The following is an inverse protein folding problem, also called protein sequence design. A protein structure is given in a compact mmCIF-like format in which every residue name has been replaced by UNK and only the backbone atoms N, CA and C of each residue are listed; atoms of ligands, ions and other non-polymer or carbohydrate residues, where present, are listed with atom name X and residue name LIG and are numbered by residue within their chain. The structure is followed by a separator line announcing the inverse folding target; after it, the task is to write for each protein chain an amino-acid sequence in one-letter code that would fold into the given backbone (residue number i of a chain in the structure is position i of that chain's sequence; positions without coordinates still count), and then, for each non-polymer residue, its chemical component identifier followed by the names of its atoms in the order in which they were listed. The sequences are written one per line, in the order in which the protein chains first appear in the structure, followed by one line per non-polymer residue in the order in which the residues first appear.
data_IF_888981065739
#
_entry.id   IF_888981065739
#
_cell.length_a   1.000
_cell.length_b   1.000
_cell.length_c   1.000
_cell.angle_alpha   90.00
_cell.angle_beta   90.00
_cell.angle_gamma   90.00
#
_symmetry.space_group_name_H-M   'P 1'
#
loop_
_entity.id
_entity.type
_entity.pdbx_description
1 polymer ?
#
# COMPACT_ATOMS: atom_id res chain seq x y z
N UNK A 1 -16.85 16.68 8.90
CA UNK A 1 -15.76 16.85 8.32
C UNK A 1 -15.32 15.48 8.21
N UNK A 2 -15.01 14.64 6.87
CA UNK A 2 -14.35 13.29 7.20
C UNK A 2 -13.38 13.29 6.53
N UNK A 3 -12.41 12.86 7.73
CA UNK A 3 -10.98 12.90 7.16
C UNK A 3 -9.85 12.00 6.50
N UNK A 4 -9.67 11.66 5.14
CA UNK A 4 -8.94 10.62 5.08
C UNK A 4 -7.34 11.07 5.08
N UNK A 5 -6.89 9.62 5.89
CA UNK A 5 -5.60 9.53 6.00
C UNK A 5 -4.76 8.68 4.51
N UNK A 6 -3.72 8.33 4.54
CA UNK A 6 -3.04 7.58 3.50
C UNK A 6 -2.22 6.33 4.39
N UNK A 7 -3.30 5.17 3.82
CA UNK A 7 -3.23 3.66 4.73
C UNK A 7 -2.00 2.89 3.77
N UNK A 8 -1.20 3.64 2.73
CA UNK A 8 -0.29 2.58 2.35
C UNK A 8 1.07 2.39 2.91
N UNK A 9 1.27 1.05 3.63
CA UNK A 9 2.31 0.61 4.09
C UNK A 9 3.53 0.43 3.03
N UNK A 10 4.32 0.93 2.35
CA UNK A 10 5.63 0.55 1.56
C UNK A 10 6.96 1.15 2.24
N UNK A 11 7.70 -0.12 1.85
CA UNK A 11 9.38 0.28 1.94
C UNK A 11 10.00 0.10 0.41
N UNK A 12 10.72 1.11 -0.05
CA UNK A 12 11.18 0.08 -1.44
C UNK A 12 12.56 0.61 -1.18
N UNK A 13 13.06 -0.31 -1.72
CA UNK A 13 15.11 -0.26 -1.80
C UNK A 13 15.55 -0.79 -2.81
N UNK A 14 16.72 -0.45 -3.34
CA UNK A 14 17.33 -1.12 -4.36
C UNK A 14 18.17 -2.20 -3.49
N UNK A 15 17.74 -3.67 -4.22
CA UNK A 15 18.82 -5.03 -3.72
C UNK A 15 19.54 -5.34 -4.45
N UNK A 16 20.25 -6.52 -4.56
CA UNK A 16 21.27 -7.00 -5.36
C UNK A 16 20.93 -7.74 -6.29
N UNK A 17 21.00 -7.22 -7.57
CA UNK A 17 20.89 -8.34 -8.44
C UNK A 17 22.35 -8.81 -9.31
N UNK A 18 21.33 -9.64 -10.54
CA UNK A 18 22.74 -10.20 -11.19
C UNK A 18 24.02 -9.38 -11.30
N UNK A 19 25.19 -9.98 -11.27
CA UNK A 19 26.53 -9.42 -11.34
C UNK A 19 26.50 -8.05 -10.51
N UNK A 20 27.68 -7.46 -11.47
CA UNK A 20 27.24 -5.94 -10.16
C UNK A 20 26.51 -4.81 -10.31
N UNK A 21 24.93 -5.53 -10.55
CA UNK A 21 24.35 -4.94 -11.07
C UNK A 21 22.98 -4.86 -9.81
N UNK A 22 22.00 -3.72 -9.32
CA UNK A 22 21.36 -3.90 -8.66
C UNK A 22 19.68 -3.87 -9.35
N UNK A 23 18.88 -3.92 -7.93
CA UNK A 23 17.19 -3.83 -8.77
C UNK A 23 16.36 -3.48 -8.02
N UNK A 24 15.15 -3.30 -8.19
CA UNK A 24 14.71 -2.15 -7.17
C UNK A 24 13.40 -3.57 -6.17
N UNK A 25 13.46 -3.66 -5.05
CA UNK A 25 12.89 -4.70 -4.10
C UNK A 25 11.18 -3.63 -3.60
N UNK A 26 10.10 -3.83 -3.32
CA UNK A 26 9.41 -3.03 -2.33
C UNK A 26 8.68 -4.43 -1.30
N UNK A 27 8.26 -3.66 -0.36
CA UNK A 27 7.30 -4.13 0.89
C UNK A 27 6.10 -3.29 0.61
N UNK A 28 5.00 -4.42 0.53
CA UNK A 28 3.75 -3.78 1.02
C UNK A 28 2.68 -4.39 1.89
N UNK A 29 1.89 -4.33 2.54
CA UNK A 29 1.29 -5.11 3.37
C UNK A 29 0.41 -4.15 4.08
N UNK A 30 -0.39 -4.66 5.66
CA UNK A 30 -0.55 -4.36 7.06
C UNK A 30 0.40 -3.51 7.66
N UNK A 31 1.52 -4.22 7.67
CA UNK A 31 2.20 -4.17 8.98
C UNK A 31 3.15 -2.34 8.45
N UNK A 32 2.57 -1.31 9.57
CA UNK A 32 3.22 -0.15 9.33
C UNK A 32 4.89 -0.51 10.02
N UNK A 33 5.70 0.08 10.03
CA UNK A 33 7.27 0.76 10.98
C UNK A 33 7.09 1.46 12.35
N UNK A 34 5.79 1.34 13.17
CA UNK A 34 5.47 1.66 14.51
C UNK A 34 5.49 0.60 15.52
N UNK A 35 5.19 1.37 16.91
CA UNK A 35 5.07 0.73 17.85
C UNK A 35 3.64 -0.44 18.24
N UNK A 36 4.28 -1.70 18.94
CA UNK A 36 2.84 -2.74 19.27
C UNK A 36 3.04 -4.01 18.30
N UNK A 37 3.83 -3.42 16.79
CA UNK A 37 3.60 -3.99 15.26
C UNK A 37 4.42 -5.19 15.02
N UNK A 38 5.30 -5.33 16.07
CA UNK A 38 6.08 -6.54 15.98
C UNK A 38 5.60 -7.90 17.26
N UNK A 39 5.37 -8.80 16.31
CA UNK A 39 4.91 -10.15 16.80
C UNK A 39 5.38 -11.64 16.14
N UNK A 40 4.81 -12.33 16.79
CA UNK A 40 5.14 -13.46 16.51
C UNK A 40 4.23 -14.48 16.30
N UNK A 41 3.72 -15.53 15.95
CA UNK A 41 2.56 -16.63 15.50
C UNK A 41 1.88 -16.87 16.78
N UNK A 42 2.88 -16.79 17.86
CA UNK A 42 2.59 -17.19 19.36
C UNK A 42 1.22 -16.17 19.93
N UNK A 43 1.39 -15.55 19.36
CA UNK A 43 0.57 -14.23 20.00
C UNK A 43 0.92 -14.08 21.71
N UNK A 44 2.34 -14.07 22.25
CA UNK A 44 2.03 -14.03 23.45
C UNK A 44 1.08 -12.60 24.36
N UNK A 45 0.75 -13.45 25.52
CA UNK A 45 -0.22 -11.68 25.65
C UNK A 45 0.71 -11.37 27.49
N UNK A 46 1.07 -12.39 27.85
CA UNK A 46 1.93 -12.13 29.14
C UNK A 46 3.39 -11.99 28.69
N UNK A 47 3.59 -13.30 27.94
CA UNK A 47 4.90 -13.84 28.17
C UNK A 47 5.87 -12.56 27.21
N UNK A 48 7.05 -12.09 27.61
CA UNK A 48 8.22 -12.06 26.79
C UNK A 48 8.00 -9.75 27.28
N UNK A 49 6.51 -9.74 28.00
CA UNK A 49 6.82 -8.12 28.28
C UNK A 49 7.95 -7.67 29.37
N UNK A 50 8.84 -8.22 29.93
CA UNK A 50 9.80 -7.64 30.16
C UNK A 50 11.06 -8.11 29.99
N UNK A 51 10.99 -8.03 28.10
CA UNK A 51 12.12 -8.75 27.44
C UNK A 51 11.83 -7.89 26.07
N UNK A 52 11.63 -8.69 24.74
CA UNK A 52 10.99 -8.69 23.42
C UNK A 52 10.15 -7.44 23.30
N UNK A 53 8.87 -7.22 24.71
CA UNK A 53 7.97 -5.77 24.48
C UNK A 53 8.02 -5.10 25.34
N UNK A 54 9.48 -4.85 25.85
CA UNK A 54 9.61 -4.22 27.14
C UNK A 54 9.17 -2.67 26.61
N UNK A 55 9.99 -2.33 25.83
CA UNK A 55 9.79 -0.38 24.88
C UNK A 55 8.64 -0.61 23.66
N UNK A 56 8.08 -1.79 23.63
CA UNK A 56 6.78 -2.22 22.92
C UNK A 56 5.29 -2.30 23.57
N UNK A 57 5.34 -2.78 24.38
CA UNK A 57 4.12 -2.32 25.21
C UNK A 57 2.82 -1.84 24.31
N UNK A 58 2.10 -2.72 23.57
CA UNK A 58 1.04 -1.92 22.90
C UNK A 58 -0.81 -2.53 23.41
N UNK A 59 -1.15 -2.13 24.14
CA UNK A 59 -2.88 -2.27 24.17
C UNK A 59 -3.20 -1.10 24.62
N UNK A 60 -3.83 -0.34 23.22
CA UNK A 60 -5.10 0.78 23.66
C UNK A 60 -6.42 0.74 24.14
N UNK A 61 -6.60 -0.50 24.90
CA UNK A 61 -8.06 -1.00 24.74
C UNK A 61 -7.93 -0.80 26.08
N UNK A 62 -7.21 -1.21 27.24
CA UNK A 62 -7.35 -0.83 28.68
C UNK A 62 -5.44 0.13 28.99
N UNK A 63 -6.58 0.79 29.84
CA UNK A 63 -5.36 2.03 30.67
C UNK A 63 -4.01 1.34 31.39
N UNK A 64 -4.23 0.13 31.83
CA UNK A 64 -3.49 -0.01 32.57
C UNK A 64 -2.08 -1.49 31.96
N UNK A 65 -1.03 -0.45 31.88
CA UNK A 65 0.47 -0.77 31.12
C UNK A 65 1.27 -1.95 32.04
N UNK A 66 0.81 -2.55 33.62
CA UNK A 66 2.15 -2.60 33.98
C UNK A 66 2.34 -4.47 34.20
N UNK A 67 0.98 -5.21 33.46
CA UNK A 67 1.05 -6.79 33.75
C UNK A 67 0.38 -7.42 32.69
N UNK A 68 0.12 -6.47 31.59
CA UNK A 68 -0.36 -6.71 30.75
C UNK A 68 -2.36 -7.22 30.84
N UNK A 69 -2.55 -8.12 29.65
CA UNK A 69 -2.05 -8.60 28.50
C UNK A 69 -1.95 -7.36 27.53
N UNK A 70 -0.57 -8.00 27.04
CA UNK A 70 -0.44 -6.73 25.43
C UNK A 70 -1.61 -7.12 24.63
N UNK A 71 -2.14 -6.10 23.80
CA UNK A 71 -2.80 -6.68 22.56
C UNK A 71 -2.10 -7.36 21.00
N UNK A 72 -1.98 -8.58 20.92
CA UNK A 72 -1.08 -9.18 19.92
C UNK A 72 -1.13 -8.48 18.37
N UNK A 73 -0.41 -8.85 17.79
CA UNK A 73 -0.56 -7.76 16.70
C UNK A 73 -1.22 -9.37 15.48
N UNK A 74 -1.59 -9.52 14.88
CA UNK A 74 -1.56 -10.48 13.69
C UNK A 74 -1.85 -9.78 12.34
N UNK A 75 -0.95 -9.85 11.45
CA UNK A 75 -0.99 -9.42 10.11
C UNK A 75 -0.17 -10.16 8.77
N UNK A 76 -0.55 -8.91 7.99
CA UNK A 76 0.71 -9.79 6.71
C UNK A 76 0.66 -8.81 5.65
N UNK A 77 2.12 -8.99 5.36
CA UNK A 77 2.82 -8.16 4.55
C UNK A 77 3.76 -9.34 3.35
N UNK A 78 4.14 -8.59 1.83
CA UNK A 78 4.47 -9.09 1.19
C UNK A 78 6.18 -8.33 0.61
N UNK A 79 6.92 -9.15 0.44
CA UNK A 79 8.28 -8.87 -0.50
C UNK A 79 7.62 -8.85 -2.11
N UNK A 80 7.79 -7.72 -2.77
CA UNK A 80 7.72 -8.28 -4.26
C UNK A 80 9.10 -7.52 -4.71
N UNK A 81 9.32 -8.49 -5.86
CA UNK A 81 10.57 -8.63 -6.36
C UNK A 81 10.07 -8.71 -7.99
N UNK A 82 10.79 -8.24 -9.43
CA UNK A 82 10.66 -7.89 -10.82
C UNK A 82 9.32 -7.01 -10.79
N UNK A 83 8.96 -6.92 -12.35
CA UNK A 83 8.86 -5.62 -12.75
C UNK A 83 7.38 -4.97 -11.83
N UNK A 84 6.83 -5.66 -11.29
CA UNK A 84 5.41 -5.00 -10.03
C UNK A 84 6.25 -4.16 -9.20
N UNK A 85 7.64 -4.58 -8.40
CA UNK A 85 8.02 -3.89 -7.89
C UNK A 85 8.13 -2.02 -8.43
N UNK A 86 8.57 -2.12 -9.72
CA UNK A 86 8.49 -0.49 -10.17
C UNK A 86 7.48 -0.26 -10.21
N UNK A 87 6.10 -0.58 -10.33
CA UNK A 87 5.00 0.03 -10.27
C UNK A 87 4.61 0.70 -8.69
N UNK A 88 4.66 -0.15 -7.93
CA UNK A 88 4.63 0.18 -6.25
C UNK A 88 5.68 1.47 -6.46
N UNK A 89 7.00 1.20 -6.58
CA UNK A 89 8.05 2.56 -7.01
C UNK A 89 7.39 3.85 -7.63
N UNK A 90 6.54 3.59 -9.07
CA UNK A 90 5.91 4.49 -9.90
C UNK A 90 4.60 4.99 -8.44
N UNK A 91 4.22 4.79 -7.92
CA UNK A 91 2.85 4.97 -7.13
C UNK A 91 3.91 5.54 -6.35
N UNK A 92 4.78 5.42 -5.72
CA UNK A 92 5.54 6.28 -4.67
C UNK A 92 5.56 7.81 -5.38
N UNK A 93 6.77 7.74 -6.59
CA UNK A 93 6.81 8.77 -7.42
C UNK A 93 5.86 9.68 -7.61
N UNK A 94 4.59 9.27 -7.91
CA UNK A 94 3.46 10.35 -8.05
C UNK A 94 2.75 10.71 -7.08
N UNK A 95 2.86 10.20 -5.89
CA UNK A 95 2.59 11.07 -4.79
C UNK A 95 3.52 11.72 -4.15
N UNK A 96 5.06 11.35 -4.10
CA UNK A 96 5.64 12.51 -3.92
C UNK A 96 5.91 13.73 -4.23
N UNK A 97 5.56 13.73 -6.20
CA UNK A 97 5.48 14.83 -7.05
C UNK A 97 4.46 15.69 -6.48
N UNK A 98 3.07 14.86 -6.25
CA UNK A 98 1.88 15.69 -5.67
C UNK A 98 2.11 16.44 -4.15
N UNK A 99 2.76 15.71 -3.40
CA UNK A 99 3.04 15.87 -2.28
C UNK A 99 4.01 17.60 -2.16
N UNK A 100 5.06 17.31 -2.79
CA UNK A 100 6.28 18.23 -2.80
C UNK A 100 5.99 19.36 -3.74
N UNK A 101 4.41 19.26 -4.71
CA UNK A 101 4.05 20.92 -5.03
C UNK A 101 3.60 21.32 -4.09
N UNK A 102 2.45 20.99 -3.26
CA UNK A 102 2.05 21.50 -2.01
C UNK A 102 3.02 22.04 -1.01
N UNK A 103 4.25 21.73 -0.62
CA UNK A 103 4.80 22.52 0.09
C UNK A 103 5.64 23.38 -0.32
N UNK A 104 6.12 22.95 -1.86
CA UNK A 104 6.82 24.23 -2.37
C UNK A 104 5.88 25.57 -2.20
N UNK A 105 4.57 25.64 -2.09
CA UNK A 105 3.68 26.65 -2.34
C UNK A 105 3.52 27.28 -1.04
N UNK A 106 3.80 26.48 0.39
CA UNK A 106 3.74 27.41 1.44
C UNK A 106 5.14 27.53 2.24
N UNK A 107 6.17 27.20 1.48
CA UNK A 107 7.80 27.34 2.06
C UNK A 107 8.61 28.49 0.69
N UNK A 108 7.64 29.10 -0.07
CA UNK A 108 8.26 30.38 -1.12
C UNK A 108 9.89 31.34 -0.82
N UNK A 109 10.11 30.77 0.18
CA UNK A 109 11.45 31.96 0.60
C UNK A 109 12.55 31.46 1.46
N UNK A 110 12.91 29.74 1.73
CA UNK A 110 13.61 29.42 2.06
C UNK A 110 14.56 28.31 1.54
N UNK A 111 14.08 28.01 0.97
CA UNK A 111 14.68 26.43 0.33
C UNK A 111 14.87 26.05 -1.64
N UNK A 112 16.11 26.47 -1.86
CA UNK A 112 16.52 26.19 -2.94
C UNK A 112 17.01 24.64 -3.36
N UNK A 113 15.67 23.55 -2.81
CA UNK A 113 15.85 21.91 -2.41
C UNK A 113 15.92 21.71 -3.95
N UNK A 114 17.22 20.83 -4.81
CA UNK A 114 17.16 20.68 -5.84
C UNK A 114 16.45 19.45 -5.96
N UNK A 115 15.75 19.78 -7.32
CA UNK A 115 14.96 18.81 -8.60
C UNK A 115 15.16 17.24 -7.87
N UNK A 116 16.40 16.98 -7.06
CA UNK A 116 16.92 15.42 -6.85
C UNK A 116 16.62 14.70 -5.65
N UNK A 117 15.17 14.90 -4.90
CA UNK A 117 14.84 14.57 -4.19
C UNK A 117 14.48 13.41 -4.25
N UNK A 118 13.98 13.29 -5.64
CA UNK A 118 13.86 11.59 -6.13
C UNK A 118 14.99 11.23 -6.46
N UNK A 119 15.09 10.08 -6.87
CA UNK A 119 15.90 8.94 -7.09
C UNK A 119 15.50 8.64 -8.63
N UNK A 120 16.34 9.20 -10.00
CA UNK A 120 15.58 9.09 -11.40
C UNK A 120 16.41 8.09 -11.55
N UNK A 121 15.51 6.59 -12.22
CA UNK A 121 16.04 5.20 -12.37
C UNK A 121 16.71 5.46 -13.56
N UNK A 122 16.75 6.02 -14.59
CA UNK A 122 17.00 6.30 -15.67
C UNK A 122 18.27 6.66 -16.01
N UNK A 123 19.03 7.76 -14.74
CA UNK A 123 20.36 8.41 -14.73
C UNK A 123 21.04 7.31 -13.85
N UNK A 124 20.58 6.28 -13.75
CA UNK A 124 21.28 4.71 -12.75
C UNK A 124 21.91 3.69 -13.45
N UNK A 125 22.75 3.69 -14.42
CA UNK A 125 22.64 2.63 -15.44
C UNK A 125 22.94 1.07 -14.89
N UNK A 126 23.58 1.12 -13.60
CA UNK A 126 23.73 0.23 -12.55
C UNK A 126 22.05 -0.20 -11.76
N UNK A 127 21.20 0.53 -11.91
CA UNK A 127 20.28 0.01 -11.41
C UNK A 127 19.39 -0.38 -12.51
N UNK A 128 18.79 -1.78 -12.62
CA UNK A 128 18.26 -2.67 -13.80
C UNK A 128 16.82 -1.80 -13.65
N UNK A 129 16.21 -1.90 -14.68
CA UNK A 129 14.69 -0.68 -14.74
C UNK A 129 14.42 -1.56 -16.18
N UNK A 130 12.82 -2.04 -15.91
CA UNK A 130 11.55 -2.10 -16.95
C UNK A 130 11.79 -1.17 -18.33
N UNK A 131 12.58 0.28 -17.68
CA UNK A 131 12.65 0.88 -19.09
C UNK A 131 13.56 0.43 -20.11
N UNK A 132 14.52 -0.27 -20.13
CA UNK A 132 15.78 -0.84 -20.66
C UNK A 132 15.42 -1.40 -21.55
N UNK A 133 16.27 -1.34 -22.64
CA UNK A 133 16.19 -2.19 -24.22
C UNK A 133 15.13 -4.08 -24.09
N UNK A 134 15.53 -4.50 -23.02
CA UNK A 134 14.90 -5.97 -22.57
C UNK A 134 13.82 -5.66 -21.53
N UNK A 135 13.28 -4.48 -21.19
CA UNK A 135 12.36 -4.61 -20.91
C UNK A 135 11.37 -4.69 -19.86
N UNK A 136 10.56 -5.47 -19.29
CA UNK A 136 10.34 -6.33 -18.04
C UNK A 136 11.74 -7.67 -17.95
N UNK A 137 11.94 -8.31 -18.95
CA UNK A 137 13.20 -9.40 -18.90
C UNK A 137 13.94 -9.11 -17.85
N UNK A 138 14.83 -7.23 -18.09
CA UNK A 138 15.69 -7.04 -17.52
C UNK A 138 15.77 -7.11 -15.90
N UNK A 139 14.41 -7.30 -15.23
CA UNK A 139 14.16 -6.83 -13.96
C UNK A 139 13.46 -8.68 -13.37
N UNK A 140 13.21 -9.62 -14.43
CA UNK A 140 12.94 -10.81 -13.88
C UNK A 140 13.12 -11.99 -13.55
N UNK A 141 12.58 -12.17 -12.56
CA UNK A 141 13.37 -12.57 -10.97
C UNK A 141 13.28 -14.84 -11.43
N UNK A 142 12.56 -14.95 -12.25
CA UNK A 142 12.28 -16.63 -12.89
C UNK A 142 12.01 -16.65 -14.33
N UNK A 143 11.97 -18.01 -15.25
CA UNK A 143 11.56 -17.86 -16.30
C UNK A 143 9.89 -18.14 -16.56
N UNK A 144 9.27 -18.29 -17.57
CA UNK A 144 7.66 -18.49 -17.64
C UNK A 144 7.88 -19.37 -17.32
N UNK A 145 8.53 -21.10 -17.59
CA UNK A 145 8.50 -21.94 -17.56
C UNK A 145 8.31 -22.36 -16.31
N UNK A 146 8.71 -21.68 -14.93
CA UNK A 146 9.14 -21.76 -13.70
C UNK A 146 8.11 -21.84 -12.97
N UNK A 147 7.77 -22.99 -12.43
CA UNK A 147 6.64 -23.34 -11.52
C UNK A 147 6.35 -22.68 -10.12
N UNK A 148 7.39 -21.81 -9.68
CA UNK A 148 7.90 -20.97 -8.78
C UNK A 148 7.68 -19.27 -9.52
N UNK A 149 6.83 -19.40 -10.03
CA UNK A 149 6.82 -18.16 -11.16
C UNK A 149 5.48 -17.47 -10.61
N UNK A 150 5.54 -15.88 -10.63
CA UNK A 150 4.46 -15.64 -10.09
C UNK A 150 3.96 -14.21 -10.74
N UNK A 151 3.07 -14.09 -11.41
CA UNK A 151 2.35 -13.14 -12.35
C UNK A 151 1.27 -12.11 -11.35
N UNK A 152 2.11 -10.93 -10.99
CA UNK A 152 1.86 -10.14 -9.93
C UNK A 152 0.96 -8.97 -10.53
N UNK A 153 -0.16 -8.45 -9.92
CA UNK A 153 -0.64 -7.26 -10.90
C UNK A 153 -0.67 -6.26 -9.82
N UNK A 154 -0.35 -4.37 -9.85
CA UNK A 154 -0.74 -3.75 -8.61
C UNK A 154 -1.72 -3.24 -8.52
N UNK A 155 -2.70 -2.79 -7.67
CA UNK A 155 -4.11 -2.24 -7.61
C UNK A 155 -4.18 -0.64 -6.56
N UNK A 156 -4.49 0.01 -6.18
CA UNK A 156 -4.61 1.01 -6.08
C UNK A 156 -6.18 1.34 -5.41
N UNK A 157 -5.67 3.02 -4.11
CA UNK A 157 -7.18 3.00 -4.24
C UNK A 157 -6.50 4.54 -3.81
N UNK A 158 -6.93 5.33 -4.66
CA UNK A 158 -6.68 6.68 -4.92
C UNK A 158 -6.98 7.77 -6.15
N UNK A 159 -6.85 8.96 -5.85
CA UNK A 159 -7.04 10.37 -6.74
C UNK A 159 -6.70 11.22 -7.47
N UNK A 160 -6.65 11.94 -8.14
CA UNK A 160 -6.13 12.86 -8.70
C UNK A 160 -5.69 13.75 -7.66
N UNK A 161 -6.34 14.01 -6.63
CA UNK A 161 -6.07 14.46 -5.38
C UNK A 161 -4.79 14.43 -4.69
N UNK A 162 -4.80 13.27 -5.02
CA UNK A 162 -3.20 12.27 -3.81
C UNK A 162 -2.00 12.05 -4.60
N UNK A 163 -2.11 11.92 -6.14
CA UNK A 163 -1.03 11.87 -7.21
C UNK A 163 -0.57 12.95 -8.09
N UNK A 164 0.42 12.66 -8.66
CA UNK A 164 0.47 13.59 -10.47
C UNK A 164 0.17 12.88 -10.86
N UNK A 165 0.44 13.57 -12.15
CA UNK A 165 0.34 12.57 -13.42
C UNK A 165 -0.85 11.54 -14.05
N UNK A 166 -1.82 11.91 -13.48
CA UNK A 166 -3.94 11.56 -14.00
C UNK A 166 -3.69 11.79 -14.67
N UNK A 167 -4.29 11.60 -16.37
CA UNK A 167 -4.66 12.10 -17.34
C UNK A 167 -6.16 13.07 -16.99
N UNK A 168 -6.25 14.23 -18.00
CA UNK A 168 -7.00 15.09 -17.62
C UNK A 168 -8.27 14.90 -18.38
N UNK A 169 -8.04 14.41 -19.93
CA UNK A 169 -9.19 14.41 -20.30
C UNK A 169 -9.67 12.63 -20.12
N UNK A 170 -10.68 12.79 -20.19
CA UNK A 170 -12.19 11.39 -19.57
C UNK A 170 -11.51 10.35 -20.24
N UNK A 171 -11.46 10.63 -22.17
CA UNK A 171 -11.17 9.34 -22.37
C UNK A 171 -9.91 8.30 -22.49
N UNK A 172 -9.03 9.17 -21.75
CA UNK A 172 -7.60 8.78 -21.46
C UNK A 172 -7.65 8.12 -20.63
N UNK A 173 -8.38 8.85 -19.06
CA UNK A 173 -9.17 8.79 -17.91
C UNK A 173 -9.38 6.82 -18.34
N UNK A 174 -10.30 6.81 -18.72
CA UNK A 174 -11.19 5.80 -19.23
C UNK A 174 -10.11 4.54 -19.79
N UNK A 175 -9.50 4.77 -20.83
CA UNK A 175 -8.62 4.04 -21.23
C UNK A 175 -7.61 3.47 -20.19
N UNK A 176 -7.34 4.04 -18.99
CA UNK A 176 -5.95 3.62 -18.17
C UNK A 176 -7.79 3.11 -16.96
N UNK A 177 -8.65 2.94 -17.55
CA UNK A 177 -9.31 2.25 -16.09
C UNK A 177 -9.98 3.12 -14.56
N UNK A 178 -9.55 4.45 -15.15
CA UNK A 178 -9.91 5.41 -13.92
C UNK A 178 -11.05 5.59 -14.18
N UNK A 179 -11.90 6.17 -13.35
CA UNK A 179 -13.71 6.54 -13.11
C UNK A 179 -13.71 8.00 -12.59
N UNK A 180 -13.88 8.79 -13.82
CA UNK A 180 -14.17 10.22 -13.51
C UNK A 180 -15.42 10.53 -12.89
N UNK A 181 -14.91 11.23 -11.62
CA UNK A 181 -16.15 11.99 -10.68
C UNK A 181 -16.22 13.21 -10.33
N UNK A 182 -16.74 13.85 -10.51
CA UNK A 182 -16.97 15.45 -9.68
C UNK A 182 -15.98 15.63 -10.06
N UNK A 183 -15.30 15.93 -10.98
CA UNK A 183 -14.14 16.70 -11.55
C UNK A 183 -12.54 16.00 -11.23
N UNK A 184 -12.59 14.94 -10.60
CA UNK A 184 -11.31 14.21 -10.08
C UNK A 184 -11.43 12.65 -10.58
N UNK A 185 -10.53 12.38 -11.16
CA UNK A 185 -9.98 11.02 -11.85
C UNK A 185 -9.62 9.90 -10.45
N UNK A 186 -10.23 8.95 -10.25
CA UNK A 186 -10.10 8.23 -8.94
C UNK A 186 -9.51 6.42 -9.65
N UNK A 187 -8.62 6.11 -9.18
CA UNK A 187 -8.44 4.55 -9.19
C UNK A 187 -9.55 3.94 -8.36
N UNK A 188 -9.87 2.89 -8.43
CA UNK A 188 -10.67 2.02 -7.75
C UNK A 188 -10.19 0.47 -7.71
N UNK A 189 -9.03 0.28 -8.32
CA UNK A 189 -8.69 -0.89 -8.81
C UNK A 189 -8.48 -2.18 -7.97
N UNK A 190 -8.21 -2.06 -6.68
CA UNK A 190 -8.48 -2.65 -5.60
C UNK A 190 -9.81 -3.20 -5.20
N UNK A 191 -11.00 -2.21 -5.45
CA UNK A 191 -12.38 -2.59 -5.67
C UNK A 191 -12.74 -3.67 -6.57
N UNK A 192 -12.30 -3.12 -7.94
CA UNK A 192 -12.58 -3.47 -8.62
C UNK A 192 -11.88 -5.75 -8.85
N UNK A 193 -10.47 -5.70 -8.09
CA UNK A 193 -9.88 -6.86 -8.10
C UNK A 193 -10.46 -7.43 -7.43
N UNK A 194 -11.42 -6.95 -5.83
CA UNK A 194 -11.95 -7.97 -4.99
C UNK A 194 -13.26 -8.39 -5.75
N UNK A 195 -13.68 -7.61 -6.89
CA UNK A 195 -15.40 -8.08 -6.82
C UNK A 195 -14.64 -9.19 -7.93
N UNK A 196 -13.73 -8.72 -8.88
CA UNK A 196 -13.40 -9.95 -9.79
C UNK A 196 -12.87 -11.15 -9.23
N UNK A 197 -11.95 -11.32 -7.89
CA UNK A 197 -11.63 -12.94 -7.15
C UNK A 197 -12.76 -12.84 -6.70
N UNK A 198 -13.61 -12.41 -6.22
CA UNK A 198 -14.87 -13.05 -5.61
C UNK A 198 -15.64 -13.57 -6.34
N UNK A 199 -16.04 -12.89 -7.54
CA UNK A 199 -16.96 -13.82 -8.84
C UNK A 199 -16.54 -15.00 -10.02
N UNK A 200 -14.78 -14.98 -9.92
CA UNK A 200 -14.32 -15.87 -10.28
C UNK A 200 -14.24 -17.04 -9.26
N UNK A 201 -14.26 -16.86 -8.23
CA UNK A 201 -13.82 -18.19 -6.87
C UNK A 201 -14.65 -19.10 -7.33
N UNK A 202 -13.80 -20.40 -7.61
CA UNK A 202 -14.57 -21.82 -7.49
C UNK A 202 -15.11 -22.83 -6.43
N UNK A 203 -14.16 -22.70 -5.49
CA UNK A 203 -14.38 -23.36 -4.49
C UNK A 203 -14.82 -22.58 -3.20
N UNK A 204 -13.10 -21.87 -2.14
CA UNK A 204 -13.97 -20.86 -1.56
C UNK A 204 -13.21 -19.51 -1.60
N UNK A 205 -13.29 -18.62 -0.66
CA UNK A 205 -12.75 -17.72 -0.23
C UNK A 205 -12.38 -17.01 0.99
N UNK A 206 -11.09 -17.02 1.13
CA UNK A 206 -10.40 -16.73 3.10
C UNK A 206 -10.44 -15.07 2.76
N UNK A 207 -10.77 -14.69 3.66
CA UNK A 207 -10.60 -12.92 4.33
C UNK A 207 -10.03 -13.23 5.55
N UNK A 208 -9.31 -11.91 5.88
CA UNK A 208 -8.55 -11.67 6.88
C UNK A 208 -8.45 -10.41 6.70
N UNK A 209 -9.29 -9.29 7.50
CA UNK A 209 -9.57 -8.13 7.11
C UNK A 209 -10.14 -7.28 8.45
N UNK A 210 -8.77 -6.53 9.22
CA UNK A 210 -9.60 -5.31 10.21
C UNK A 210 -10.66 -5.03 10.25
N UNK A 211 -11.43 -4.77 8.88
CA UNK A 211 -12.74 -4.14 8.89
C UNK A 211 -13.66 -4.94 8.21
N UNK A 212 -14.82 -5.51 7.92
CA UNK A 212 -16.09 -6.23 7.09
C UNK A 212 -17.27 -5.39 7.42
N UNK A 213 -17.48 -4.66 6.59
CA UNK A 213 -18.45 -3.75 6.34
C UNK A 213 -18.73 -2.97 5.20
N UNK A 214 -19.64 -2.98 4.22
CA UNK A 214 -19.98 -2.14 3.55
C UNK A 214 -21.54 -2.87 2.55
N UNK A 215 -21.78 -2.22 0.64
CA UNK A 215 -23.05 -2.49 0.45
C UNK A 215 -23.96 -1.72 1.52
N UNK A 216 -23.50 -0.85 1.60
CA UNK A 216 -24.72 -0.40 2.37
C UNK A 216 -26.32 0.27 1.97
N UNK A 217 -25.81 -0.02 0.66
CA UNK A 217 -27.23 0.28 -0.34
C UNK A 217 -28.47 -1.10 -0.32
N UNK A 218 -27.79 -1.53 0.20
CA UNK A 218 -28.56 -3.28 0.43
C UNK A 218 -29.37 -2.88 1.95
N UNK A 219 -28.73 -2.03 2.68
CA UNK A 219 -28.77 -2.14 4.29
C UNK A 219 -30.52 -1.79 4.37
N UNK A 220 -30.92 -2.51 5.37
CA UNK A 220 -32.97 -2.38 6.09
C UNK A 220 -32.64 -0.80 6.09
N UNK A 221 -34.05 -0.30 5.49
CA UNK A 221 -34.11 1.06 6.75
C UNK A 221 -34.93 1.23 7.86
N UNK A 222 -33.90 1.16 8.81
CA UNK A 222 -34.22 0.99 10.43
C UNK A 222 -35.06 1.85 10.62
N UNK A 223 -35.86 2.78 10.96
CA UNK A 223 -36.57 3.75 11.00
C UNK A 223 -36.79 4.07 12.86
N UNK A 224 -36.37 3.02 13.48
CA UNK A 224 -36.67 2.81 15.08
C UNK A 224 -36.06 1.79 15.89
N UNK A 225 -34.20 1.88 15.33
CA UNK A 225 -33.30 1.21 16.45
C UNK A 225 -32.78 2.35 17.61
N UNK A 226 -33.43 2.89 17.99
CA UNK A 226 -32.93 3.37 18.93
C UNK A 226 -33.63 4.35 20.09
N UNK A 227 -35.19 3.70 20.22
CA UNK A 227 -35.82 3.72 21.39
C UNK A 227 -36.92 2.74 21.82
N UNK A 228 -36.13 1.99 22.25
CA UNK A 228 -36.98 1.39 23.47
C UNK A 228 -36.70 2.20 24.87
N UNK A 229 -37.27 3.15 25.65
CA UNK A 229 -36.87 3.74 26.70
C UNK A 229 -37.44 2.43 27.19
N UNK A 230 -36.77 1.52 28.26
CA UNK A 230 -37.55 0.97 29.26
C UNK A 230 -36.92 1.86 30.63
#
# INVERSE_FOLDING_TARGET
MIRFASYLKCVILDTQATGNNRKITAFIGGLDLCDGRYDTPEHRLFRGIDTVFADDFHNPTFSSRSRGPREPWHDLHCKIEGPAAYDIMMNFEQRWRKASKWRNFKLKKVAYWHDDALIKLDRISWILSPSSPDGNNAVRVTDEEDPENWHVQVFRSIDSGSVHGFPKDVKEAEAQNLVCGKNMQIDKSIHTAYVNAIRSAQHFIYIENQYFLGSSYYWPSYKNAGRQKH
#
